data_IF_012513280683
#
_entry.id   IF_012513280683
#
_cell.length_a   1.000
_cell.length_b   1.000
_cell.length_c   1.000
_cell.angle_alpha   90.00
_cell.angle_beta   90.00
_cell.angle_gamma   90.00
#
_symmetry.space_group_name_H-M   'P 1'
#
loop_
_entity.id
_entity.type
_entity.pdbx_description
1 polymer ?
#
# COMPACT_ATOMS: atom_id res chain seq x y z
N UNK A 1 23.81 1.09 34.90
CA UNK A 1 22.51 0.39 34.44
C UNK A 1 22.00 2.06 34.03
N UNK A 2 21.59 2.33 33.17
CA UNK A 2 20.70 3.23 32.65
C UNK A 2 19.42 3.81 33.26
N UNK A 3 18.76 4.39 34.02
CA UNK A 3 17.95 4.77 34.67
C UNK A 3 16.71 4.82 33.31
N UNK A 4 15.47 3.54 33.45
CA UNK A 4 14.90 3.69 32.34
C UNK A 4 13.50 4.23 32.80
N UNK A 5 12.94 5.33 32.31
CA UNK A 5 12.13 5.47 32.40
C UNK A 5 10.78 5.06 31.20
N UNK A 6 9.37 4.52 31.66
CA UNK A 6 8.55 4.30 31.11
C UNK A 6 7.40 5.34 30.95
N UNK A 7 5.96 5.00 29.74
CA UNK A 7 4.63 5.61 29.83
C UNK A 7 3.83 4.60 29.94
N UNK A 8 2.92 4.27 30.64
CA UNK A 8 2.15 3.55 30.41
C UNK A 8 0.74 4.06 30.83
N UNK A 9 0.01 3.31 29.58
CA UNK A 9 -1.78 4.22 29.42
C UNK A 9 -2.74 2.93 29.68
N UNK A 10 -3.15 3.20 30.44
CA UNK A 10 -4.73 1.67 30.78
C UNK A 10 -5.87 2.67 30.46
N UNK A 11 -6.04 2.30 29.40
CA UNK A 11 -7.74 3.27 28.77
C UNK A 11 -8.15 2.03 27.66
N UNK A 12 -9.51 1.67 28.00
CA UNK A 12 -10.51 1.61 27.19
C UNK A 12 -10.56 1.88 25.78
N UNK A 13 -9.75 3.05 25.55
CA UNK A 13 -9.33 4.13 24.25
C UNK A 13 -8.81 5.31 24.47
N UNK A 14 -7.81 5.19 23.74
CA UNK A 14 -6.72 6.25 23.61
C UNK A 14 -6.97 6.65 22.43
N UNK A 15 -7.04 7.96 21.85
CA UNK A 15 -7.32 8.82 20.74
C UNK A 15 -6.52 10.21 21.14
N UNK A 16 -6.24 10.36 19.72
CA UNK A 16 -5.69 11.81 19.58
C UNK A 16 -6.60 12.52 18.82
N UNK A 17 -7.02 13.73 19.04
CA UNK A 17 -8.34 14.40 18.87
C UNK A 17 -8.17 15.45 18.49
N UNK A 18 -8.11 15.61 17.34
CA UNK A 18 -8.06 17.31 17.10
C UNK A 18 -9.47 17.99 16.99
N UNK A 19 -10.41 18.88 17.66
CA UNK A 19 -10.92 20.02 16.83
C UNK A 19 -10.31 21.10 16.65
N UNK A 20 -10.39 22.43 15.52
CA UNK A 20 -10.64 22.94 15.64
C UNK A 20 -11.70 23.99 15.76
N UNK A 21 -11.39 25.04 16.60
CA UNK A 21 -12.93 25.44 16.95
C UNK A 21 -13.68 26.03 16.16
N UNK A 22 -15.06 25.43 15.88
CA UNK A 22 -16.13 25.55 15.25
C UNK A 22 -15.93 24.17 13.64
N UNK A 23 -15.26 23.54 14.12
CA UNK A 23 -14.59 22.57 12.96
C UNK A 23 -15.14 20.74 12.90
N UNK A 24 -14.84 19.95 12.29
CA UNK A 24 -15.21 18.92 12.22
C UNK A 24 -13.96 17.93 13.32
N UNK A 25 -14.47 17.20 14.33
CA UNK A 25 -13.69 16.39 15.28
C UNK A 25 -13.41 15.45 14.00
N UNK A 26 -11.34 15.50 14.35
CA UNK A 26 -10.65 14.36 13.34
C UNK A 26 -10.01 13.62 14.88
N UNK A 27 -9.77 12.38 14.41
CA UNK A 27 -9.20 10.97 15.09
C UNK A 27 -8.01 10.51 14.21
N UNK A 28 -6.69 11.43 13.68
CA UNK A 28 -5.78 10.55 12.97
C UNK A 28 -5.36 9.16 14.02
N UNK A 29 -4.97 9.26 15.04
CA UNK A 29 -4.74 8.17 15.80
C UNK A 29 -5.83 7.63 16.70
N UNK A 30 -5.80 6.32 17.16
CA UNK A 30 -6.66 5.63 17.75
C UNK A 30 -6.30 4.39 18.36
N UNK A 31 -5.96 4.12 19.54
CA UNK A 31 -5.69 2.22 20.45
C UNK A 31 -7.32 2.48 20.85
N UNK A 32 -8.09 0.91 20.33
CA UNK A 32 -9.49 0.72 20.90
C UNK A 32 -9.60 -0.53 20.04
N UNK A 33 -10.29 -1.69 20.97
CA UNK A 33 -10.78 -2.65 20.56
C UNK A 33 -9.09 -3.74 20.25
N UNK A 34 -8.05 -3.16 21.31
CA UNK A 34 -6.91 -4.34 20.72
C UNK A 34 -6.18 -4.23 19.46
N UNK A 35 -6.69 -3.01 18.77
CA UNK A 35 -5.86 -2.22 17.19
C UNK A 35 -5.86 -0.79 16.94
N UNK A 36 -4.69 -1.01 16.82
CA UNK A 36 -4.12 0.41 16.27
C UNK A 36 -4.64 0.93 15.03
N UNK A 37 -5.79 2.50 15.23
CA UNK A 37 -5.86 3.01 13.79
C UNK A 37 -5.55 4.11 13.40
N UNK A 38 -4.76 4.23 12.16
CA UNK A 38 -4.05 5.28 11.61
C UNK A 38 -4.59 5.81 10.23
N UNK A 39 -5.01 6.98 10.11
CA UNK A 39 -6.01 7.94 9.18
C UNK A 39 -4.44 8.09 7.91
N UNK A 40 -3.31 8.33 8.22
CA UNK A 40 -2.30 8.54 7.65
C UNK A 40 -0.79 8.29 8.34
N UNK A 41 0.21 7.89 7.76
CA UNK A 41 1.48 7.91 8.56
C UNK A 41 2.82 8.88 7.60
N UNK A 42 3.20 9.55 7.93
CA UNK A 42 4.93 9.32 7.07
C UNK A 42 5.87 9.03 7.97
N UNK A 43 6.44 8.10 7.28
CA UNK A 43 7.59 6.80 8.13
C UNK A 43 8.94 6.90 7.58
N UNK A 44 9.80 7.48 8.05
CA UNK A 44 11.04 7.68 7.74
C UNK A 44 11.82 6.90 7.22
N UNK A 45 11.25 5.52 8.31
CA UNK A 45 12.25 4.08 8.24
C UNK A 45 11.26 2.61 8.42
N UNK A 46 10.51 2.13 8.12
CA UNK A 46 9.48 1.13 8.74
C UNK A 46 9.64 -0.21 8.25
N UNK A 47 9.89 -1.38 9.06
CA UNK A 47 10.06 -2.60 9.05
C UNK A 47 8.42 -3.22 9.19
N UNK A 48 8.18 -4.31 8.51
CA UNK A 48 7.17 -4.66 9.04
C UNK A 48 7.18 -6.20 8.60
N UNK A 49 7.62 -6.98 9.83
CA UNK A 49 8.12 -8.44 9.90
C UNK A 49 6.29 -9.35 8.55
N UNK A 50 5.42 -8.80 8.94
CA UNK A 50 4.49 -9.27 8.13
C UNK A 50 3.34 -8.75 8.30
N UNK A 51 2.53 -8.65 6.98
CA UNK A 51 1.31 -7.55 6.77
C UNK A 51 0.58 -8.23 6.25
N UNK A 52 -0.57 -8.30 6.74
CA UNK A 52 -1.90 -8.32 5.88
C UNK A 52 -2.62 -7.68 5.36
N UNK A 53 -2.45 -7.15 4.15
CA UNK A 53 -3.27 -5.98 3.09
C UNK A 53 -4.53 -6.77 2.69
N UNK A 54 -6.03 -5.63 2.94
CA UNK A 54 -7.32 -5.95 2.55
C UNK A 54 -7.16 -5.88 1.03
N UNK A 55 -7.03 -4.54 0.44
CA UNK A 55 -7.18 -4.54 -0.88
C UNK A 55 -5.85 -4.69 -2.07
N UNK A 56 -4.72 -3.84 -1.45
CA UNK A 56 -3.85 -3.63 -2.41
C UNK A 56 -2.67 -3.07 -1.81
N UNK A 57 -1.50 -3.02 -2.22
CA UNK A 57 -0.77 -2.17 -2.24
C UNK A 57 -0.22 -1.46 -3.85
N UNK A 58 0.25 -0.14 -3.78
CA UNK A 58 0.26 0.70 -5.27
C UNK A 58 0.90 2.27 -4.59
N UNK A 59 1.86 2.71 -6.13
CA UNK A 59 2.28 3.92 -5.74
C UNK A 59 0.88 5.07 -5.97
N UNK A 60 1.68 6.18 -5.55
CA UNK A 60 0.80 7.31 -5.64
C UNK A 60 0.27 7.79 -7.07
N UNK A 61 1.28 7.49 -7.83
CA UNK A 61 0.76 7.90 -9.27
C UNK A 61 0.08 6.90 -10.35
N UNK A 62 -0.13 5.66 -9.96
CA UNK A 62 -1.29 4.14 -10.19
C UNK A 62 -1.72 4.86 -11.01
N UNK A 63 -1.85 4.56 -12.03
CA UNK A 63 -3.47 4.31 -13.47
C UNK A 63 -2.85 3.28 -14.39
N UNK A 64 -3.83 2.39 -14.15
CA UNK A 64 -3.93 1.38 -14.52
C UNK A 64 -3.53 1.25 -16.37
N UNK A 65 -2.41 -0.08 -16.54
CA UNK A 65 -1.77 0.54 -18.30
C UNK A 65 -1.04 1.35 -18.37
N UNK A 66 -0.65 2.48 -17.71
CA UNK A 66 -0.52 3.84 -17.95
C UNK A 66 1.15 4.38 -17.17
N UNK A 67 0.78 4.50 -15.74
CA UNK A 67 1.51 4.86 -14.95
C UNK A 67 1.91 4.04 -13.68
N UNK A 68 2.92 4.27 -12.87
CA UNK A 68 2.98 3.90 -11.15
C UNK A 68 3.09 2.20 -11.65
N UNK A 69 2.76 1.24 -10.03
CA UNK A 69 2.94 0.08 -9.96
C UNK A 69 1.33 0.20 -8.88
N UNK A 70 1.23 -1.54 -9.00
CA UNK A 70 -0.20 -2.14 -8.06
C UNK A 70 0.38 -3.36 -7.84
N UNK A 71 0.25 -3.81 -6.70
CA UNK A 71 -0.05 -5.05 -6.21
C UNK A 71 -1.13 -5.51 -5.70
N UNK A 72 -2.24 -6.14 -6.34
CA UNK A 72 -3.33 -6.63 -6.07
C UNK A 72 -3.39 -8.13 -5.30
N UNK A 73 -4.27 -7.65 -4.29
CA UNK A 73 -4.39 -8.70 -3.02
C UNK A 73 -4.87 -10.49 -3.51
N UNK A 74 -5.47 -9.88 -4.91
CA UNK A 74 -5.68 -11.66 -5.98
C UNK A 74 -4.63 -11.94 -6.54
N UNK A 75 -3.33 -11.11 -6.29
CA UNK A 75 -2.28 -11.89 -6.76
C UNK A 75 -1.65 -11.19 -8.06
N UNK A 76 -2.60 -10.65 -8.86
CA UNK A 76 -2.24 -9.88 -10.10
C UNK A 76 -1.03 -8.35 -9.65
N UNK A 77 0.00 -8.86 -10.35
CA UNK A 77 1.50 -7.30 -10.09
C UNK A 77 1.57 -6.97 -11.34
N UNK A 78 1.08 -5.25 -11.36
CA UNK A 78 1.38 -4.44 -12.71
C UNK A 78 2.11 -3.36 -12.65
N UNK A 79 2.95 -3.58 -13.32
CA UNK A 79 4.23 -2.41 -13.61
C UNK A 79 3.90 -1.89 -14.58
N UNK A 80 3.73 -0.43 -14.87
CA UNK A 80 3.79 0.22 -15.87
C UNK A 80 5.00 1.65 -15.76
N UNK A 81 5.62 2.02 -17.08
CA UNK A 81 6.42 2.89 -17.45
C UNK A 81 6.17 4.19 -16.61
N UNK A 82 7.14 4.57 -15.61
CA UNK A 82 6.60 6.34 -15.36
C UNK A 82 7.02 7.27 -16.41
N UNK A 83 7.66 7.03 -17.59
CA UNK A 83 7.70 7.70 -19.29
C UNK A 83 7.17 7.44 -19.76
N UNK A 84 5.43 7.49 -19.65
CA UNK A 84 4.38 7.85 -20.22
C UNK A 84 4.26 7.03 -22.00
N UNK A 85 3.93 5.92 -21.91
CA UNK A 85 3.98 5.45 -23.25
C UNK A 85 4.91 4.22 -23.37
N UNK A 86 5.89 4.18 -22.08
CA UNK A 86 6.75 3.07 -21.69
C UNK A 86 6.26 1.56 -21.43
N UNK A 87 7.17 0.66 -21.81
CA UNK A 87 6.71 -0.88 -21.31
C UNK A 87 5.70 -1.27 -20.13
N UNK A 88 5.07 -2.05 -20.36
CA UNK A 88 4.70 -2.82 -19.10
C UNK A 88 4.31 -3.90 -19.33
N UNK A 89 4.45 -4.28 -17.41
CA UNK A 89 4.65 -6.13 -16.72
C UNK A 89 3.21 -6.21 -16.63
N UNK A 90 2.60 -7.10 -16.71
CA UNK A 90 1.45 -8.01 -15.58
C UNK A 90 1.67 -9.36 -15.26
N UNK A 91 1.66 -9.81 -13.73
CA UNK A 91 1.64 -10.84 -13.82
C UNK A 91 0.42 -11.47 -13.13
N UNK A 92 -0.13 -12.55 -13.03
CA UNK A 92 -0.87 -13.23 -12.65
C UNK A 92 -0.99 -14.54 -12.37
N UNK A 93 -2.43 -15.31 -11.95
CA UNK A 93 -1.91 -16.69 -12.07
C UNK A 93 -1.63 -17.77 -13.30
N UNK A 94 -1.74 -17.14 -14.61
CA UNK A 94 -1.51 -17.46 -15.28
C UNK A 94 -0.02 -17.28 -15.63
N UNK A 95 0.97 -16.56 -15.79
CA UNK A 95 1.85 -15.98 -15.39
C UNK A 95 2.22 -14.74 -15.74
N UNK A 96 3.18 -14.53 -16.46
CA UNK A 96 3.61 -12.84 -16.88
C UNK A 96 3.69 -12.34 -18.38
N UNK A 97 3.32 -11.15 -18.54
CA UNK A 97 3.29 -10.55 -20.16
C UNK A 97 4.14 -9.29 -19.92
N UNK A 98 5.06 -9.20 -21.07
CA UNK A 98 5.92 -7.72 -20.94
C UNK A 98 4.94 -7.66 -22.60
N UNK A 99 5.17 -5.90 -22.23
CA UNK A 99 4.20 -5.03 -23.60
C UNK A 99 4.95 -4.14 -23.47
N UNK A 100 5.22 -3.57 -25.17
CA UNK A 100 6.40 -2.42 -25.17
C UNK A 100 4.83 -0.75 -25.51
N UNK A 101 5.72 0.25 -25.67
CA UNK A 101 4.97 1.43 -25.85
C UNK A 101 3.65 1.19 -26.85
N UNK A 102 3.13 0.30 -27.60
CA UNK A 102 2.32 0.49 -28.46
C UNK A 102 1.69 -0.78 -28.21
N UNK A 103 1.40 -1.16 -26.71
CA UNK A 103 1.02 -2.08 -26.29
C UNK A 103 1.07 -3.63 -27.12
N UNK A 104 2.08 -3.76 -27.62
CA UNK A 104 2.30 -5.27 -28.34
C UNK A 104 2.57 -5.70 -27.37
N UNK A 105 2.61 -7.20 -26.78
CA UNK A 105 2.78 -8.31 -26.06
C UNK A 105 4.31 -8.62 -26.44
N UNK A 106 5.29 -8.48 -26.19
CA UNK A 106 7.19 -8.77 -26.96
C UNK A 106 7.17 -9.98 -26.04
N UNK A 107 6.80 -10.06 -25.16
CA UNK A 107 7.14 -11.46 -23.93
C UNK A 107 6.10 -12.44 -23.35
N UNK A 108 6.11 -13.27 -22.88
CA UNK A 108 5.24 -13.98 -22.50
C UNK A 108 5.76 -15.63 -21.73
N UNK A 109 5.64 -15.87 -20.48
CA UNK A 109 5.77 -16.66 -19.57
C UNK A 109 4.65 -17.03 -18.79
N UNK A 110 4.72 -18.81 -18.59
CA UNK A 110 3.46 -19.43 -17.74
C UNK A 110 2.31 -19.33 -18.75
N UNK A 111 1.02 -19.38 -18.59
CA UNK A 111 -0.19 -19.50 -19.54
C UNK A 111 0.01 -21.38 -20.83
N UNK A 112 0.60 -22.07 -19.92
CA UNK A 112 0.89 -23.14 -20.45
C UNK A 112 0.03 -24.34 -21.29
N UNK A 113 -1.56 -23.68 -20.88
CA UNK A 113 -2.65 -24.50 -21.96
C UNK A 113 -3.13 -23.53 -23.07
N UNK A 114 -2.85 -22.37 -23.28
CA UNK A 114 -3.24 -21.93 -24.41
C UNK A 114 -2.47 -21.73 -25.68
#
# INVERSE_FOLDING_TARGET
AGLQSQFLVSADRFAVVNSMAGGATSVPFAVQNGQVFINSAFIQDGTITNAKIGNYIQSNNYVAGVSGWKLFFDGTFEINSQLGGGGRQTINSFGGKVFDENNMKRYQWGNLAA
#
